data_IF_204093949353
#
_entry.id   IF_204093949353
#
_cell.length_a   1.000
_cell.length_b   1.000
_cell.length_c   1.000
_cell.angle_alpha   90.00
_cell.angle_beta   90.00
_cell.angle_gamma   90.00
#
_symmetry.space_group_name_H-M   'P 1'
#
loop_
_entity.id
_entity.type
_entity.pdbx_description
1 polymer ?
#
# COMPACT_ATOMS: atom_id res chain seq x y z
N UNK A 1 -1.62 -24.23 22.35
CA UNK A 1 -1.09 -22.77 22.03
C UNK A 1 -1.03 -22.14 20.56
N UNK A 2 -2.03 -21.43 21.12
CA UNK A 2 -2.13 -20.44 19.47
C UNK A 2 -1.13 -19.84 18.76
N UNK A 3 -0.84 -20.03 17.40
CA UNK A 3 0.88 -19.84 16.29
C UNK A 3 1.16 -18.48 16.89
N UNK A 4 2.29 -17.85 17.49
CA UNK A 4 2.62 -16.46 17.56
C UNK A 4 2.03 -15.64 16.43
N UNK A 5 1.47 -14.84 17.06
CA UNK A 5 0.60 -13.61 15.90
C UNK A 5 1.67 -13.25 14.57
N UNK A 6 1.60 -13.81 13.69
CA UNK A 6 2.48 -13.48 12.34
C UNK A 6 1.62 -12.45 11.65
N UNK A 7 3.07 -11.43 11.72
CA UNK A 7 2.21 -10.12 11.60
C UNK A 7 1.52 -10.11 10.15
N UNK A 8 0.63 -9.76 10.20
CA UNK A 8 -0.24 -10.11 8.44
C UNK A 8 0.17 -8.84 7.54
N UNK A 9 1.68 -9.33 6.99
CA UNK A 9 2.24 -7.77 5.98
C UNK A 9 1.83 -8.24 4.32
N UNK A 10 1.04 -7.38 4.02
CA UNK A 10 0.57 -7.37 2.27
C UNK A 10 1.32 -6.02 1.72
N UNK A 11 1.25 -6.41 0.50
CA UNK A 11 1.41 -5.30 -0.76
C UNK A 11 0.55 -5.04 -1.47
N UNK A 12 0.29 -3.22 -1.79
CA UNK A 12 -0.67 -2.84 -2.55
C UNK A 12 0.11 -1.94 -3.51
N UNK A 13 0.04 -2.02 -4.18
CA UNK A 13 0.76 -2.13 -5.85
C UNK A 13 0.03 -1.45 -6.87
N UNK A 14 0.37 0.40 -7.01
CA UNK A 14 -0.25 1.05 -7.88
C UNK A 14 0.91 1.16 -9.02
N UNK A 15 0.07 1.23 -10.07
CA UNK A 15 0.75 1.34 -11.62
C UNK A 15 0.83 1.89 -12.60
N UNK A 16 1.00 2.21 -13.42
CA UNK A 16 1.06 3.29 -14.67
C UNK A 16 1.49 4.55 -14.43
N UNK A 17 1.61 5.73 -14.97
CA UNK A 17 2.34 7.18 -14.86
C UNK A 17 1.57 7.80 -14.24
N UNK A 18 0.25 7.42 -13.16
CA UNK A 18 0.07 8.28 -12.50
C UNK A 18 0.07 7.34 -11.16
N UNK A 19 0.62 6.23 -10.87
CA UNK A 19 1.00 5.77 -9.68
C UNK A 19 1.56 6.14 -8.26
N UNK A 20 1.93 7.15 -8.82
CA UNK A 20 2.67 8.15 -7.37
C UNK A 20 1.97 9.10 -6.88
N UNK A 21 1.07 9.68 -7.94
CA UNK A 21 -0.27 10.88 -7.97
C UNK A 21 -1.36 9.92 -7.09
N UNK A 22 -1.67 8.79 -7.37
CA UNK A 22 -2.75 7.90 -7.13
C UNK A 22 -2.37 7.28 -5.46
N UNK A 23 -0.65 7.09 -4.93
CA UNK A 23 -0.44 6.67 -3.96
C UNK A 23 -0.42 8.20 -2.57
N UNK A 24 -0.12 8.97 -3.21
CA UNK A 24 -0.49 10.67 -2.44
C UNK A 24 -2.18 10.86 -2.27
N UNK A 25 -3.11 10.81 -3.44
CA UNK A 25 -4.20 10.93 -2.70
C UNK A 25 -4.82 10.01 -2.03
N UNK A 26 -4.51 8.77 -1.85
CA UNK A 26 -4.91 8.00 -1.38
C UNK A 26 -4.19 7.81 0.17
N UNK A 27 -3.04 8.40 0.38
CA UNK A 27 -2.72 8.59 1.53
C UNK A 27 -3.27 9.58 2.32
N UNK A 28 -3.42 11.33 1.54
CA UNK A 28 -4.19 12.16 1.60
C UNK A 28 -5.61 12.20 2.46
N UNK A 29 -6.35 10.86 1.65
CA UNK A 29 -8.00 10.88 1.97
C UNK A 29 -7.67 9.41 3.08
N UNK A 30 -6.57 8.97 3.16
CA UNK A 30 -6.87 7.87 4.46
C UNK A 30 -7.52 6.57 3.48
N UNK A 31 -6.84 6.23 2.01
CA UNK A 31 -7.60 5.27 1.25
C UNK A 31 -6.89 4.47 0.81
N UNK A 32 -6.68 3.22 0.29
CA UNK A 32 -5.96 2.48 -0.52
C UNK A 32 -6.94 1.33 -1.58
N UNK A 33 -6.48 1.08 -3.09
CA UNK A 33 -7.49 0.24 -3.62
C UNK A 33 -5.91 -0.43 -4.92
N UNK A 34 -6.75 -1.50 -4.44
CA UNK A 34 -5.99 -2.82 -5.10
C UNK A 34 -7.04 -3.52 -5.53
N UNK A 35 -6.91 -4.48 -7.15
CA UNK A 35 -7.29 -5.26 -7.48
C UNK A 35 -6.88 -7.35 -6.58
N UNK A 36 -5.64 -6.94 -6.03
CA UNK A 36 -5.94 -8.29 -5.46
C UNK A 36 -5.65 -8.79 -4.63
N UNK A 37 -5.63 -7.48 -3.46
CA UNK A 37 -6.00 -7.81 -1.99
C UNK A 37 -7.58 -7.50 -1.60
N UNK A 38 -7.73 -9.23 -0.64
CA UNK A 38 -9.00 -9.04 -0.58
C UNK A 38 -9.00 -9.11 0.88
N UNK A 39 -9.53 -8.09 1.89
CA UNK A 39 -8.99 -8.29 3.58
C UNK A 39 -10.36 -8.10 4.19
N UNK A 40 -10.50 -9.72 4.98
CA UNK A 40 -11.23 -9.80 6.05
C UNK A 40 -11.90 -8.57 7.33
N UNK A 41 -12.86 -8.95 7.58
CA UNK A 41 -13.06 -8.28 9.39
C UNK A 41 -12.03 -8.69 9.96
N UNK A 42 -11.82 -9.98 10.22
CA UNK A 42 -10.96 -10.36 11.31
C UNK A 42 -9.44 -9.85 11.16
N UNK A 43 -9.02 -9.07 9.98
CA UNK A 43 -7.80 -9.01 9.35
C UNK A 43 -7.58 -7.50 9.72
N UNK A 44 -8.84 -6.52 9.98
CA UNK A 44 -8.72 -5.18 10.39
C UNK A 44 -8.06 -4.42 11.54
N UNK A 45 -7.29 -3.85 11.45
CA UNK A 45 -6.39 -3.79 12.80
C UNK A 45 -4.68 -4.69 12.82
N UNK A 46 -5.36 -5.92 12.18
CA UNK A 46 -4.16 -7.05 12.04
C UNK A 46 -3.10 -6.91 10.64
N UNK A 47 -3.89 -6.35 9.97
CA UNK A 47 -3.01 -6.33 8.51
C UNK A 47 -2.36 -4.86 8.13
N UNK A 48 -1.30 -5.06 7.94
CA UNK A 48 -0.17 -3.74 7.28
C UNK A 48 -0.14 -3.88 6.30
N UNK A 49 -0.32 -2.71 5.37
CA UNK A 49 0.31 -2.15 4.43
C UNK A 49 1.86 -1.87 3.76
N UNK A 50 2.12 -2.16 3.08
CA UNK A 50 3.26 -1.82 1.99
C UNK A 50 2.97 -1.37 0.78
N UNK A 51 1.77 -0.07 0.50
CA UNK A 51 1.56 0.62 -0.08
C UNK A 51 3.17 0.92 -1.39
N UNK A 52 2.81 0.63 -2.36
CA UNK A 52 4.02 1.11 -3.28
C UNK A 52 3.71 1.27 -4.65
N UNK A 53 4.67 2.05 -5.12
CA UNK A 53 4.77 2.27 -7.01
C UNK A 53 6.24 2.27 -7.39
N UNK A 54 6.12 1.84 -8.83
CA UNK A 54 7.18 1.91 -9.33
C UNK A 54 7.04 3.33 -10.74
N UNK A 55 8.24 4.15 -10.30
CA UNK A 55 8.53 5.46 -11.25
C UNK A 55 9.60 5.24 -12.05
N UNK A 56 9.75 4.95 -12.95
CA UNK A 56 11.09 4.34 -13.44
C UNK A 56 11.47 3.15 -13.17
N UNK A 57 13.23 3.86 -12.65
CA UNK A 57 14.17 2.58 -11.88
C UNK A 57 13.91 2.44 -10.15
N UNK A 58 12.59 4.14 -9.89
CA UNK A 58 12.59 4.35 -8.20
C UNK A 58 11.64 3.33 -7.89
N UNK A 59 11.58 2.90 -6.72
CA UNK A 59 10.63 2.50 -5.80
C UNK A 59 10.11 3.42 -5.09
N UNK A 60 8.98 4.20 -4.94
CA UNK A 60 8.27 4.70 -3.98
C UNK A 60 7.34 3.68 -3.11
N UNK A 61 7.75 3.90 -1.19
CA UNK A 61 6.50 3.22 -0.91
C UNK A 61 6.43 3.65 0.94
N UNK A 62 5.13 3.48 1.33
CA UNK A 62 4.76 3.91 2.68
C UNK A 62 4.35 2.68 2.98
N UNK A 63 3.97 2.91 4.72
CA UNK A 63 3.48 1.68 5.44
C UNK A 63 1.90 2.31 6.23
N UNK A 64 1.08 1.32 5.93
CA UNK A 64 0.01 1.72 6.25
C UNK A 64 -0.58 0.52 7.02
N UNK A 65 -1.43 1.20 8.25
CA UNK A 65 -2.47 -0.08 9.02
C UNK A 65 -3.72 0.10 8.01
N UNK A 66 -4.42 -1.21 7.55
CA UNK A 66 -5.70 -1.16 7.20
C UNK A 66 -6.69 -1.38 8.69
N UNK A 67 -7.84 -0.18 8.38
CA UNK A 67 -8.84 -0.49 9.47
C UNK A 67 -9.98 -0.96 9.08
N UNK A 68 -10.38 -0.90 7.70
CA UNK A 68 -11.82 -1.27 7.72
C UNK A 68 -11.83 -1.10 6.04
N UNK A 69 -13.08 -1.16 5.58
CA UNK A 69 -13.33 -1.12 4.23
C UNK A 69 -14.01 0.56 4.02
N UNK A 70 -13.64 1.64 3.16
CA UNK A 70 -13.26 2.77 2.89
C UNK A 70 -15.15 3.22 2.57
N UNK A 71 -15.33 4.33 3.67
CA UNK A 71 -16.50 4.56 3.31
C UNK A 71 -17.03 5.81 2.77
N UNK A 72 -16.18 6.31 1.87
CA UNK A 72 -16.49 7.57 1.02
C UNK A 72 -16.16 6.74 -0.18
N UNK A 73 -16.61 7.56 -1.81
CA UNK A 73 -16.30 7.67 -2.76
C UNK A 73 -15.18 7.15 -3.41
N UNK A 74 -14.87 6.38 -3.85
CA UNK A 74 -13.25 6.19 -4.76
C UNK A 74 -13.44 7.42 -5.93
N UNK A 75 -13.83 7.71 -6.36
CA UNK A 75 -14.13 8.55 -7.22
C UNK A 75 -13.68 10.35 -6.54
N UNK A 76 -13.80 10.42 -5.36
CA UNK A 76 -13.92 11.32 -4.53
C UNK A 76 -12.36 11.69 -4.43
N UNK A 77 -11.79 10.83 -4.50
CA UNK A 77 -10.03 10.81 -3.93
C UNK A 77 -9.83 10.72 -5.33
N UNK A 78 -9.45 9.75 -6.52
CA UNK A 78 -8.98 9.46 -7.04
C UNK A 78 -9.64 10.78 -8.67
N UNK A 79 -10.33 10.98 -8.93
CA UNK A 79 -10.72 12.09 -10.04
C UNK A 79 -9.50 13.62 -9.94
N UNK A 80 -9.33 13.61 -8.60
CA UNK A 80 -8.44 14.76 -8.54
C UNK A 80 -7.08 14.20 -9.19
N UNK A 81 -7.00 12.95 -9.61
CA UNK A 81 -5.57 12.77 -10.28
C UNK A 81 -5.92 12.59 -11.88
N UNK A 82 -4.61 13.29 -12.55
CA UNK A 82 -5.05 13.66 -13.80
C UNK A 82 -5.18 12.34 -14.85
N UNK A 83 -4.91 10.87 -14.00
CA UNK A 83 -5.41 9.78 -14.98
C UNK A 83 -7.19 9.93 -15.04
N UNK A 84 -7.74 8.91 -15.74
CA UNK A 84 -8.73 8.32 -16.19
C UNK A 84 -9.84 7.94 -14.81
N UNK A 85 -9.26 8.57 -13.40
CA UNK A 85 -10.48 8.28 -12.82
C UNK A 85 -10.03 7.05 -11.38
N UNK A 86 -10.29 6.36 -10.69
CA UNK A 86 -10.14 5.67 -9.69
C UNK A 86 -9.66 4.38 -10.40
N UNK A 87 -8.06 4.03 -9.75
CA UNK A 87 -7.62 2.68 -9.96
C UNK A 87 -8.76 1.25 -10.04
N UNK A 88 -8.53 -0.03 -10.21
CA UNK A 88 -9.44 -0.67 -10.34
C UNK A 88 -8.95 -1.25 -8.85
N UNK A 89 -10.51 -2.40 -8.44
CA UNK A 89 -10.43 -2.99 -6.94
C UNK A 89 -10.97 -2.38 -6.14
N UNK A 90 -10.61 -3.22 -5.07
CA UNK A 90 -11.44 -2.92 -3.66
C UNK A 90 -10.55 -1.89 -2.68
N UNK A 91 -11.27 -0.55 -2.28
CA UNK A 91 -10.64 -0.04 -1.50
C UNK A 91 -10.94 0.40 -0.19
N UNK A 92 -10.22 0.16 0.66
CA UNK A 92 -9.79 -0.19 2.08
C UNK A 92 -9.69 1.06 2.84
N UNK A 93 -10.14 1.51 3.83
CA UNK A 93 -9.59 2.50 4.76
C UNK A 93 -8.65 2.44 5.85
N UNK A 94 -7.11 3.40 5.59
CA UNK A 94 -6.05 3.13 6.00
C UNK A 94 -5.62 4.19 7.23
N UNK A 95 -4.38 3.72 7.69
CA UNK A 95 -4.04 4.57 8.84
C UNK A 95 -2.41 4.84 8.76
N UNK A 96 -1.88 5.49 8.11
CA UNK A 96 -0.57 5.75 7.48
C UNK A 96 0.28 5.70 8.67
N UNK A 97 1.34 4.72 8.78
CA UNK A 97 2.23 4.67 9.75
C UNK A 97 3.99 4.86 9.36
N UNK A 98 3.86 5.40 8.15
CA UNK A 98 5.07 6.15 7.70
C UNK A 98 5.13 6.85 6.47
N UNK A 99 5.67 7.49 5.89
CA UNK A 99 5.27 8.68 5.30
C UNK A 99 6.05 7.92 3.99
N UNK A 100 6.09 8.86 2.57
CA UNK A 100 6.55 7.65 1.23
C UNK A 100 7.79 8.29 1.31
N UNK A 101 8.48 6.89 0.78
CA UNK A 101 9.94 7.36 1.13
C UNK A 101 10.26 6.51 -0.62
N UNK A 102 11.64 6.83 -0.96
CA UNK A 102 12.78 6.08 -2.33
C UNK A 102 13.21 4.97 -1.43
N UNK A 103 12.30 3.15 -1.65
CA UNK A 103 13.18 2.49 -1.46
C UNK A 103 13.99 1.68 -1.82
N UNK A 104 15.23 1.18 -1.74
CA UNK A 104 16.45 1.15 -2.28
C UNK A 104 16.19 -0.39 -3.00
N UNK A 105 16.60 -0.84 -4.30
CA UNK A 105 16.46 -1.88 -5.06
C UNK A 105 16.96 -3.35 -4.20
N UNK A 106 17.92 -3.12 -2.89
CA UNK A 106 18.86 -4.17 -2.56
C UNK A 106 17.52 -4.55 -1.14
N UNK A 107 16.66 -3.89 -0.74
CA UNK A 107 15.87 -4.01 0.23
C UNK A 107 14.32 -4.30 -0.32
N UNK A 108 13.58 -3.52 -1.39
CA UNK A 108 12.85 -4.25 -2.08
C UNK A 108 12.59 -5.79 -2.56
N UNK A 109 14.07 -5.98 -2.84
CA UNK A 109 14.02 -6.89 -4.05
C UNK A 109 13.10 -7.20 -5.23
N UNK A 110 12.92 -8.42 -5.55
CA UNK A 110 12.34 -8.17 -6.87
C UNK A 110 10.84 -8.05 -6.93
N UNK A 111 10.21 -7.24 -7.82
CA UNK A 111 8.70 -6.63 -8.01
C UNK A 111 8.00 -7.45 -8.82
N UNK A 112 6.94 -7.88 -8.53
CA UNK A 112 5.96 -8.99 -8.75
C UNK A 112 4.16 -8.09 -9.51
N UNK A 113 3.91 -8.69 -9.79
CA UNK A 113 2.56 -7.87 -10.05
C UNK A 113 1.84 -7.97 -8.68
N UNK A 114 1.67 -8.33 -8.00
CA UNK A 114 1.39 -8.03 -6.58
C UNK A 114 2.14 -7.45 -5.70
N UNK A 115 3.54 -6.52 -6.18
CA UNK A 115 4.28 -5.62 -5.55
C UNK A 115 5.56 -6.52 -4.94
N UNK A 116 5.49 -5.90 -3.93
CA UNK A 116 7.05 -6.65 -2.72
C UNK A 116 6.64 -7.98 -2.26
N UNK A 117 7.33 -8.85 -3.35
CA UNK A 117 6.99 -10.28 -2.77
C UNK A 117 7.66 -10.52 -0.91
N UNK A 118 6.64 -11.68 -0.36
CA UNK A 118 6.47 -12.08 1.04
C UNK A 118 7.83 -12.19 2.12
N UNK A 119 8.61 -12.55 0.94
CA UNK A 119 10.07 -12.57 1.39
C UNK A 119 11.03 -10.77 2.12
N UNK A 120 10.70 -10.28 1.01
CA UNK A 120 11.32 -9.15 1.38
C UNK A 120 10.63 -7.82 2.21
N UNK A 121 8.51 -8.08 2.02
CA UNK A 121 8.26 -7.19 3.14
C UNK A 121 8.52 -6.93 4.51
N UNK A 122 8.94 -7.98 5.14
CA UNK A 122 9.58 -7.45 6.45
C UNK A 122 10.50 -6.09 6.68
N UNK A 123 11.41 -6.41 5.61
CA UNK A 123 13.19 -5.40 5.27
C UNK A 123 12.42 -4.45 5.26
N UNK A 124 11.36 -4.20 3.61
CA UNK A 124 11.28 -3.05 3.51
C UNK A 124 10.15 -2.61 4.54
N UNK A 125 9.21 -2.80 5.44
CA UNK A 125 8.80 -2.57 6.20
C UNK A 125 9.68 -1.90 7.85
N UNK A 126 10.49 -2.58 8.15
CA UNK A 126 11.36 -2.09 8.94
C UNK A 126 12.10 -0.57 8.25
N UNK A 127 12.78 -0.50 7.15
CA UNK A 127 13.36 0.13 6.45
C UNK A 127 11.89 1.49 6.31
N UNK A 128 10.77 1.82 6.40
CA UNK A 128 10.15 2.40 6.19
C UNK A 128 9.61 3.09 7.67
N UNK A 129 9.89 2.16 8.56
CA UNK A 129 9.50 2.54 10.01
C UNK A 129 11.12 3.33 10.35
N UNK A 130 12.29 2.78 10.35
CA UNK A 130 13.35 3.88 10.44
C UNK A 130 13.35 5.27 9.51
N UNK A 131 12.82 5.21 8.73
CA UNK A 131 12.91 6.43 8.09
C UNK A 131 11.85 7.61 8.01
N UNK A 132 10.84 7.18 8.92
CA UNK A 132 10.12 8.12 9.28
C UNK A 132 9.94 8.70 10.72
#
# INVERSE_FOLDING_TARGET
>A
MKPSSQINIRSWRYVGQMALEDMILGMDECAIRDTHNVVSSDEFYECIAIVMCQMGENIFAHAAQISGHYKGEATGVWNCSRGEGPPPGHTYEIKAISRIHRVPDEIAGPINDHGIGDHYRVAVLHYLLDMG
#
